data_IF_143741744693
#
_entry.id   IF_143741744693
#
_cell.length_a   1.000
_cell.length_b   1.000
_cell.length_c   1.000
_cell.angle_alpha   90.00
_cell.angle_beta   90.00
_cell.angle_gamma   90.00
#
_symmetry.space_group_name_H-M   'P 1'
#
loop_
_entity.id
_entity.type
_entity.pdbx_description
1 polymer ?
#
# COMPACT_ATOMS: atom_id res chain seq x y z
N UNK A 1 16.61 6.52 11.59
CA UNK A 1 16.74 5.39 10.38
C UNK A 1 15.77 5.58 9.68
N UNK A 2 15.97 4.74 8.29
CA UNK A 2 14.67 5.04 7.39
C UNK A 2 13.81 3.87 7.74
N UNK A 3 12.75 4.58 7.32
CA UNK A 3 11.56 3.60 7.01
C UNK A 3 11.71 1.99 6.57
N UNK A 4 10.51 0.62 6.78
CA UNK A 4 10.76 -0.34 6.04
C UNK A 4 10.47 0.14 4.44
N UNK A 5 11.07 -0.21 3.12
CA UNK A 5 10.37 -0.21 2.23
C UNK A 5 9.54 -1.68 1.99
N UNK A 6 8.24 -1.63 1.38
CA UNK A 6 7.52 -2.81 1.22
C UNK A 6 6.70 -2.73 0.21
N UNK A 7 5.72 -3.58 -0.17
CA UNK A 7 5.26 -3.80 -1.32
C UNK A 7 3.65 -4.42 0.07
N UNK A 8 2.47 -4.04 -0.83
CA UNK A 8 1.12 -4.60 -0.32
C UNK A 8 0.80 -6.16 -0.51
N UNK A 9 0.99 -5.97 -2.15
CA UNK A 9 1.00 -7.53 -2.92
C UNK A 9 2.21 -7.42 -3.58
N UNK A 10 2.08 -8.67 -4.24
CA UNK A 10 3.10 -8.90 -6.01
C UNK A 10 2.29 -8.12 -6.56
N UNK A 11 1.25 -7.02 -6.64
CA UNK A 11 0.68 -6.62 -8.02
C UNK A 11 1.92 -5.62 -8.82
N UNK A 12 2.61 -5.20 -7.27
CA UNK A 12 3.68 -4.08 -8.26
C UNK A 12 4.87 -5.15 -8.78
N UNK A 13 4.94 -5.45 -9.87
CA UNK A 13 5.83 -6.00 -11.01
C UNK A 13 7.50 -5.61 -11.10
N UNK A 14 8.19 -6.31 -11.73
CA UNK A 14 9.41 -5.66 -11.64
C UNK A 14 9.65 -4.34 -12.70
N UNK A 15 9.13 -4.27 -13.27
CA UNK A 15 9.02 -2.94 -14.38
C UNK A 15 8.49 -1.85 -13.19
N UNK A 16 7.99 -1.64 -12.14
CA UNK A 16 7.49 -0.74 -11.62
C UNK A 16 8.57 -1.05 -10.31
N UNK A 17 8.60 -1.76 -9.25
CA UNK A 17 9.32 -1.80 -7.98
C UNK A 17 10.42 -3.43 -8.36
N UNK A 18 11.62 -2.69 -7.68
CA UNK A 18 12.14 -4.35 -7.72
C UNK A 18 11.38 -5.82 -6.94
N UNK A 19 12.05 -6.76 -7.64
CA UNK A 19 11.68 -8.02 -6.75
C UNK A 19 11.87 -8.57 -5.44
N UNK A 20 13.08 -7.85 -5.20
CA UNK A 20 13.43 -8.44 -3.39
C UNK A 20 13.15 -7.57 -2.72
N UNK A 21 12.43 -6.74 -3.12
CA UNK A 21 11.73 -5.77 -2.17
C UNK A 21 10.59 -6.74 -1.66
N UNK A 22 10.41 -7.00 0.13
CA UNK A 22 9.26 -7.60 0.39
C UNK A 22 7.93 -7.52 0.22
N UNK A 23 7.03 -8.41 0.13
CA UNK A 23 5.45 -8.32 0.54
C UNK A 23 4.74 -8.18 1.38
N UNK A 24 4.16 -7.60 1.80
CA UNK A 24 3.22 -7.84 2.89
C UNK A 24 2.15 -9.14 3.10
N UNK A 25 1.50 -9.00 2.07
CA UNK A 25 0.88 -10.22 1.33
C UNK A 25 1.50 -10.80 0.12
N UNK A 26 1.96 -12.12 0.52
CA UNK A 26 2.39 -13.03 -0.86
C UNK A 26 1.44 -13.57 -0.96
N UNK A 27 0.05 -14.17 -0.14
CA UNK A 27 -0.73 -14.14 -1.03
C UNK A 27 -2.00 -13.17 -0.41
N UNK A 28 -2.96 -12.88 -1.36
CA UNK A 28 -3.93 -11.91 -1.16
C UNK A 28 -5.67 -12.70 -0.57
N UNK A 29 -5.44 -12.72 0.86
CA UNK A 29 -6.82 -13.83 1.58
C UNK A 29 -7.92 -13.36 1.29
N UNK A 30 -8.95 -14.17 0.90
CA UNK A 30 -10.19 -13.39 1.11
C UNK A 30 -10.99 -13.08 1.96
N UNK A 31 -10.27 -13.46 3.46
CA UNK A 31 -10.65 -13.11 4.85
C UNK A 31 -10.42 -12.26 5.38
N UNK A 32 -10.79 -11.17 5.63
CA UNK A 32 -10.28 -9.80 6.33
C UNK A 32 -9.57 -10.46 7.62
N UNK A 33 -10.06 -11.24 8.27
CA UNK A 33 -9.71 -11.57 9.64
C UNK A 33 -8.19 -12.33 9.66
N UNK A 34 -7.53 -12.99 8.34
CA UNK A 34 -6.28 -13.52 8.03
C UNK A 34 -5.57 -12.50 7.79
N UNK A 35 -6.04 -11.67 6.24
CA UNK A 35 -5.13 -10.29 6.32
C UNK A 35 -4.74 -10.04 7.16
N UNK A 36 -5.43 -9.20 8.68
CA UNK A 36 -5.05 -8.54 9.87
C UNK A 36 -3.78 -9.31 10.72
N UNK A 37 -4.23 -11.05 10.59
CA UNK A 37 -3.12 -11.70 11.41
C UNK A 37 -1.89 -11.70 10.65
N UNK A 38 -1.63 -11.75 9.46
CA UNK A 38 -0.48 -11.09 8.37
C UNK A 38 -0.13 -10.27 8.72
N UNK A 39 -0.70 -8.76 8.95
CA UNK A 39 -0.42 -8.05 9.32
C UNK A 39 -0.03 -7.26 10.69
N UNK A 40 -0.66 -7.71 11.49
CA UNK A 40 0.40 -7.79 12.78
C UNK A 40 1.33 -7.78 13.27
N UNK A 41 1.69 -9.54 12.35
CA UNK A 41 2.79 -10.20 12.78
C UNK A 41 3.93 -9.11 12.21
N UNK A 42 3.77 -8.69 10.54
CA UNK A 42 4.47 -8.29 9.89
C UNK A 42 5.16 -7.19 10.67
N UNK A 43 4.15 -5.93 11.01
CA UNK A 43 4.18 -5.03 11.92
C UNK A 43 4.88 -4.97 13.36
N UNK A 44 5.03 -6.17 13.86
CA UNK A 44 5.78 -6.44 14.93
C UNK A 44 7.45 -6.60 14.66
N UNK A 45 7.33 -7.55 13.63
CA UNK A 45 8.67 -7.81 13.12
C UNK A 45 9.47 -6.57 12.43
N UNK A 46 8.64 -5.65 11.32
CA UNK A 46 9.33 -4.81 10.36
C UNK A 46 9.17 -3.25 11.07
N UNK A 47 8.19 -2.72 11.54
CA UNK A 47 7.21 -1.40 11.98
C UNK A 47 8.47 -0.53 12.93
N UNK A 48 9.81 -0.84 13.47
CA UNK A 48 10.61 -0.12 14.57
C UNK A 48 10.87 1.42 13.79
N UNK A 49 11.19 1.42 12.91
CA UNK A 49 11.76 2.51 12.23
C UNK A 49 10.29 3.03 11.18
N UNK A 50 9.05 2.76 11.27
CA UNK A 50 7.92 3.35 10.16
C UNK A 50 8.13 2.39 9.06
N UNK A 51 7.35 2.27 8.30
CA UNK A 51 7.06 1.35 6.94
C UNK A 51 6.67 2.55 6.03
N UNK A 52 7.36 2.25 4.49
CA UNK A 52 6.67 2.82 3.18
C UNK A 52 6.14 1.80 2.91
N UNK A 53 5.14 1.71 2.59
CA UNK A 53 3.94 0.96 2.10
C UNK A 53 3.81 1.26 0.47
N UNK A 54 4.12 0.69 -0.67
CA UNK A 54 3.71 0.39 -2.21
C UNK A 54 2.43 -0.12 -2.44
N UNK A 55 1.86 0.53 -2.87
CA UNK A 55 0.44 -0.35 -3.66
C UNK A 55 0.15 0.34 -4.68
N UNK A 56 -0.92 -0.77 -5.61
CA UNK A 56 -1.23 -0.27 -6.76
C UNK A 56 -2.62 -0.15 -6.82
N UNK A 57 -3.23 1.28 -7.25
CA UNK A 57 -4.52 1.41 -7.57
C UNK A 57 -5.35 0.70 -7.98
N UNK A 58 -5.33 0.16 -9.34
CA UNK A 58 -5.95 -0.68 -10.09
C UNK A 58 -6.06 -2.15 -9.46
N UNK A 59 -4.93 -2.83 -8.76
CA UNK A 59 -4.36 -4.33 -8.52
C UNK A 59 -4.93 -4.59 -7.26
N UNK A 60 -4.77 -3.62 -6.08
CA UNK A 60 -4.64 -4.05 -4.91
C UNK A 60 -5.98 -3.56 -4.25
N UNK A 61 -6.48 -4.10 -2.87
CA UNK A 61 -7.46 -3.99 -2.63
C UNK A 61 -7.44 -2.90 -1.24
N UNK A 62 -8.41 -1.96 -1.42
CA UNK A 62 -8.83 -0.55 -0.75
C UNK A 62 -8.95 -1.42 0.95
N UNK A 63 -9.61 -2.50 1.15
CA UNK A 63 -9.61 -2.75 2.29
C UNK A 63 -8.64 -3.37 2.98
N UNK A 64 -7.17 -3.95 2.33
CA UNK A 64 -6.20 -4.53 2.46
C UNK A 64 -5.07 -3.42 2.98
N UNK A 65 -5.73 -2.24 2.44
CA UNK A 65 -4.86 -0.92 2.46
C UNK A 65 -5.55 -0.15 3.98
N UNK A 66 -6.73 -0.20 4.14
CA UNK A 66 -7.06 0.56 5.98
C UNK A 66 -6.94 -0.28 6.39
N UNK A 67 -6.95 -1.66 6.70
CA UNK A 67 -6.86 -2.69 7.65
C UNK A 67 -5.15 -3.05 7.57
N UNK A 68 -4.38 -2.32 6.96
CA UNK A 68 -2.90 -2.43 7.43
C UNK A 68 -2.37 -1.23 7.94
N UNK A 69 -3.20 0.18 7.44
CA UNK A 69 -2.88 1.08 8.34
C UNK A 69 -3.56 1.02 9.81
N UNK A 70 -5.04 0.47 9.95
CA UNK A 70 -5.43 0.51 11.26
C UNK A 70 -4.40 -0.61 11.92
N UNK A 71 -3.81 -1.50 11.49
CA UNK A 71 -2.69 -1.87 12.53
C UNK A 71 -1.51 -1.37 12.76
N UNK A 72 -1.11 -0.85 11.72
CA UNK A 72 -0.12 0.47 12.10
C UNK A 72 -0.26 1.21 13.07
N UNK A 73 -1.49 1.94 13.13
CA UNK A 73 -2.03 2.69 13.83
C UNK A 73 -2.25 2.51 15.39
N UNK A 74 -2.89 0.98 15.39
CA UNK A 74 -2.73 0.49 17.22
C UNK A 74 -1.01 0.16 17.54
N UNK A 75 -0.45 -0.15 16.32
CA UNK A 75 0.99 -0.31 16.69
C UNK A 75 1.79 0.84 17.09
N UNK A 76 1.35 2.32 16.54
CA UNK A 76 2.07 3.37 17.06
C UNK A 76 3.05 3.68 16.04
N UNK A 77 3.34 2.25 14.56
CA UNK A 77 4.23 2.36 13.90
C UNK A 77 3.29 3.89 12.95
N UNK A 78 4.89 4.41 12.45
CA UNK A 78 4.21 5.84 11.41
C UNK A 78 4.63 4.66 9.93
N UNK A 79 3.59 4.96 9.58
CA UNK A 79 3.07 4.58 7.92
C UNK A 79 2.86 5.55 6.98
N UNK A 80 4.35 5.22 5.55
CA UNK A 80 3.78 6.26 4.72
C UNK A 80 3.36 5.38 3.35
N UNK A 81 2.32 5.92 2.46
CA UNK A 81 1.57 4.91 1.92
C UNK A 81 2.25 5.77 0.16
N UNK A 82 2.70 5.22 -0.46
CA UNK A 82 3.01 5.34 -1.71
C UNK A 82 2.33 4.69 -2.81
N UNK A 83 1.64 5.47 -3.65
CA UNK A 83 0.05 4.44 -4.35
C UNK A 83 0.92 4.60 -5.98
N UNK A 84 1.15 3.66 -6.74
CA UNK A 84 0.91 3.95 -7.96
C UNK A 84 -0.81 3.86 -8.73
N UNK A 85 -0.53 5.51 -8.83
CA UNK A 85 -1.71 5.28 -9.86
C UNK A 85 -1.77 6.52 -10.91
N UNK A 86 -2.84 6.02 -11.77
CA UNK A 86 -3.37 6.91 -13.18
C UNK A 86 -2.92 8.21 -12.62
N UNK A 87 -2.66 9.45 -13.60
CA UNK A 87 -2.89 11.03 -13.52
C UNK A 87 -4.14 10.30 -14.63
N UNK A 88 -5.47 11.36 -13.59
CA UNK A 88 -6.63 11.83 -14.63
C UNK A 88 -6.61 12.69 -14.57
N UNK A 89 -6.23 13.60 -14.12
CA UNK A 89 -6.47 15.07 -14.48
C UNK A 89 -6.05 15.61 -16.03
N UNK A 90 -7.14 16.02 -16.82
CA UNK A 90 -6.93 15.98 -18.05
C UNK A 90 -6.12 17.11 -18.64
N UNK A 91 -6.10 18.20 -17.76
CA UNK A 91 -5.42 19.55 -17.87
C UNK A 91 -3.54 18.95 -17.33
N UNK A 92 -3.32 17.85 -16.60
CA UNK A 92 -1.65 17.31 -16.81
C UNK A 92 -1.39 17.29 -17.93
N UNK A 93 0.07 17.49 -18.05
CA UNK A 93 0.91 17.02 -18.82
C UNK A 93 1.37 15.41 -18.39
N UNK A 94 1.05 14.90 -17.38
CA UNK A 94 1.18 13.35 -17.38
C UNK A 94 0.10 12.73 -17.06
N UNK A 95 -1.35 13.57 -17.77
CA UNK A 95 -2.62 12.55 -18.29
C UNK A 95 -2.22 11.70 -18.65
N UNK A 96 -2.92 10.25 -18.24
CA UNK A 96 -3.11 8.71 -18.32
C UNK A 96 -1.70 8.12 -17.78
N UNK A 97 -0.15 9.33 -18.02
CA UNK A 97 0.58 8.54 -17.24
C UNK A 97 0.18 7.92 -15.49
N UNK A 98 1.19 6.66 -15.59
CA UNK A 98 1.37 5.96 -14.30
C UNK A 98 2.32 6.07 -13.64
N UNK A 99 2.63 6.55 -11.78
CA UNK A 99 3.52 7.09 -11.41
C UNK A 99 3.10 7.06 -9.99
N UNK A 100 4.12 6.73 -8.96
CA UNK A 100 3.78 6.89 -7.60
C UNK A 100 3.37 8.25 -6.92
N UNK A 101 2.71 8.40 -5.97
CA UNK A 101 1.98 9.12 -5.26
C UNK A 101 1.96 8.56 -4.06
N UNK A 102 2.77 10.14 -3.18
CA UNK A 102 2.02 9.83 -1.53
C UNK A 102 0.89 10.11 -1.27
N UNK A 103 0.14 9.16 -0.37
CA UNK A 103 -1.14 9.43 -0.48
C UNK A 103 -1.35 9.40 1.10
N UNK A 104 -2.34 10.43 1.54
CA UNK A 104 -3.35 9.99 3.23
C UNK A 104 -4.56 9.37 2.82
N UNK A 105 -4.61 8.46 3.35
CA UNK A 105 -5.94 7.57 3.50
C UNK A 105 -7.14 8.48 3.86
N UNK A 106 -7.28 9.40 4.72
CA UNK A 106 -8.34 10.27 5.24
C UNK A 106 -8.71 11.44 4.16
N UNK A 107 -7.74 11.17 2.95
CA UNK A 107 -8.22 12.44 2.39
C UNK A 107 -8.11 12.69 0.68
N UNK A 108 -7.45 11.50 -0.03
CA UNK A 108 -7.18 11.45 -1.12
C UNK A 108 -8.32 10.29 -1.39
N UNK A 109 -8.69 11.12 -3.24
CA UNK A 109 -9.87 10.72 -3.95
C UNK A 109 -8.87 9.84 -4.68
N UNK A 110 -8.25 9.24 -4.67
CA UNK A 110 -7.38 8.39 -5.82
C UNK A 110 -7.27 6.77 -5.23
N UNK A 111 -7.92 7.28 -3.65
CA UNK A 111 -8.07 5.55 -2.83
C UNK A 111 -9.87 5.41 -3.36
N UNK A 112 -10.78 6.02 -3.64
CA UNK A 112 -12.17 6.03 -3.96
C UNK A 112 -12.19 4.86 -5.36
N UNK A 113 -10.65 5.20 -6.04
CA UNK A 113 -10.94 4.62 -7.58
C UNK A 113 -10.43 2.56 -7.23
N UNK A 114 -9.48 2.43 -6.27
CA UNK A 114 -9.61 1.05 -5.54
C UNK A 114 -10.32 0.16 -5.92
N UNK A 115 -10.14 -1.17 -6.09
CA UNK A 115 -10.96 -2.12 -5.74
C UNK A 115 -11.14 -2.43 -4.29
N UNK A 116 -12.57 -2.54 -4.11
CA UNK A 116 -13.28 -1.99 -2.99
C UNK A 116 -12.99 -4.03 -2.10
N UNK A 117 -12.90 -4.17 -0.84
CA UNK A 117 -12.30 -5.71 -0.38
C UNK A 117 -13.41 -6.39 -0.99
#
# INVERSE_FOLDING_TARGET
>A
MAPKAVKLTNALGKDVLSESMECVLKFSPEKEGNARKIFKKFIKKNGRNGILLFAHQSKDKLGHLLAFKQECEKAEVKLIISLYCEDKNPHSEDYGKWYFREVDIKLDDNLNEMIVW
#
